data_IF_258561499980
#
_entry.id   IF_258561499980
#
_cell.length_a   1.000
_cell.length_b   1.000
_cell.length_c   1.000
_cell.angle_alpha   90.00
_cell.angle_beta   90.00
_cell.angle_gamma   90.00
#
_symmetry.space_group_name_H-M   'P 1'
#
loop_
_entity.id
_entity.type
_entity.pdbx_description
1 polymer ?
#
# COMPACT_ATOMS: atom_id res chain seq x y z
N UNK A 1 22.81 -14.74 16.69
CA UNK A 1 22.92 -14.68 14.85
C UNK A 1 21.19 -14.91 15.12
N UNK A 2 21.20 -13.25 16.00
CA UNK A 2 19.70 -12.79 15.84
C UNK A 2 19.09 -11.50 15.19
N UNK A 3 20.43 -10.46 15.53
CA UNK A 3 20.32 -9.22 15.15
C UNK A 3 19.46 -8.66 13.77
N UNK A 4 20.97 -9.70 12.96
CA UNK A 4 20.38 -9.96 11.48
C UNK A 4 19.11 -9.79 11.25
N UNK A 5 18.40 -10.60 11.78
CA UNK A 5 17.40 -11.05 11.48
C UNK A 5 16.10 -10.14 11.67
N UNK A 6 16.46 -9.12 13.19
CA UNK A 6 15.38 -8.47 13.07
C UNK A 6 15.60 -7.02 12.38
N UNK A 7 16.99 -6.48 12.19
CA UNK A 7 17.05 -5.71 10.94
C UNK A 7 16.50 -5.93 9.47
N UNK A 8 16.39 -6.66 8.90
CA UNK A 8 15.69 -7.12 8.06
C UNK A 8 14.50 -7.12 7.97
N UNK A 9 13.80 -7.61 9.01
CA UNK A 9 12.17 -7.44 9.37
C UNK A 9 11.85 -6.03 9.71
N UNK A 10 12.33 -5.26 10.52
CA UNK A 10 12.34 -3.99 10.75
C UNK A 10 12.29 -3.18 9.05
N UNK A 11 13.22 -3.25 8.51
CA UNK A 11 13.49 -3.11 6.52
C UNK A 11 12.21 -3.04 6.03
N UNK A 12 11.64 -4.42 5.82
CA UNK A 12 10.30 -4.83 5.43
C UNK A 12 9.63 -4.20 6.12
N UNK A 13 9.22 -4.60 6.94
CA UNK A 13 8.12 -3.60 7.85
C UNK A 13 7.98 -1.82 7.09
N UNK A 14 8.88 -1.56 7.45
CA UNK A 14 8.96 0.09 6.92
C UNK A 14 8.99 -0.02 5.48
N UNK A 15 8.99 -0.61 4.72
CA UNK A 15 8.90 -0.40 3.15
C UNK A 15 7.71 -0.88 3.07
N UNK A 16 7.14 -2.05 3.98
CA UNK A 16 5.54 -2.24 3.29
C UNK A 16 4.42 -0.80 4.16
N UNK A 17 5.17 -0.35 5.23
CA UNK A 17 4.34 0.66 5.58
C UNK A 17 4.31 2.24 4.86
N UNK A 18 5.64 2.22 4.18
CA UNK A 18 5.81 3.93 3.29
C UNK A 18 5.04 3.16 1.94
N UNK A 19 4.52 2.19 1.66
CA UNK A 19 4.72 1.63 0.44
C UNK A 19 2.56 1.84 0.87
N UNK A 20 2.06 1.40 1.95
CA UNK A 20 0.56 1.40 1.86
C UNK A 20 0.15 3.03 1.85
N UNK A 21 1.59 3.95 2.95
CA UNK A 21 1.17 5.56 2.65
C UNK A 21 1.19 6.31 1.47
N UNK A 22 1.59 5.68 0.78
CA UNK A 22 2.58 6.37 -0.44
C UNK A 22 1.16 6.19 -1.23
N UNK A 23 0.66 4.80 -1.22
CA UNK A 23 -0.62 4.39 -2.11
C UNK A 23 -2.13 5.05 -1.88
N UNK A 24 -1.84 6.04 -0.25
CA UNK A 24 -3.34 6.20 0.00
C UNK A 24 -2.90 7.49 -0.39
N UNK A 25 -2.11 8.42 -0.40
CA UNK A 25 -1.73 9.50 -0.70
C UNK A 25 -2.02 10.09 -2.06
N UNK A 26 -1.41 8.43 -3.01
CA UNK A 26 -2.01 8.82 -4.64
C UNK A 26 -3.48 8.56 -4.64
N UNK A 27 -4.29 8.20 -4.16
CA UNK A 27 -5.57 7.58 -4.13
C UNK A 27 -6.25 8.75 -3.86
N UNK A 28 -5.95 9.72 -2.61
CA UNK A 28 -6.36 11.19 -2.34
C UNK A 28 -6.06 11.94 -3.88
N UNK A 29 -4.82 11.88 -3.78
CA UNK A 29 -4.19 12.94 -4.96
C UNK A 29 -5.02 12.82 -6.56
N UNK A 30 -5.46 11.21 -6.96
CA UNK A 30 -5.97 11.38 -7.99
C UNK A 30 -7.75 11.01 -8.08
N UNK A 31 -7.53 10.16 -6.70
CA UNK A 31 -9.39 10.15 -7.00
C UNK A 31 -10.49 10.91 -5.44
N UNK A 32 -9.13 11.99 -5.04
CA UNK A 32 -10.20 12.32 -4.06
C UNK A 32 -10.40 11.79 -2.70
N UNK A 33 -11.50 11.90 -2.18
CA UNK A 33 -12.11 11.41 -0.93
C UNK A 33 -12.10 9.75 -0.93
N UNK A 34 -11.48 9.34 -0.11
CA UNK A 34 -11.08 8.03 0.07
C UNK A 34 -12.09 7.38 0.91
N UNK A 35 -12.77 6.29 0.94
CA UNK A 35 -13.44 5.91 1.99
C UNK A 35 -12.80 5.54 2.71
N UNK A 36 -12.99 5.48 4.06
CA UNK A 36 -12.72 4.60 5.51
C UNK A 36 -12.03 3.10 4.48
N UNK A 37 -12.92 2.52 4.21
CA UNK A 37 -13.43 0.87 3.74
C UNK A 37 -12.17 1.02 3.05
N UNK A 38 -11.58 1.52 2.28
CA UNK A 38 -10.55 1.18 1.13
C UNK A 38 -9.28 1.44 1.89
N UNK A 39 -9.32 2.79 2.64
CA UNK A 39 -7.93 3.12 4.04
C UNK A 39 -7.63 1.73 4.71
N UNK A 40 -8.87 0.83 5.42
CA UNK A 40 -8.59 -0.36 5.88
C UNK A 40 -8.30 -1.34 5.31
N UNK A 41 -8.33 -1.38 3.84
CA UNK A 41 -8.09 -2.60 2.79
C UNK A 41 -6.87 -2.35 2.73
N UNK A 42 -5.99 -1.29 2.82
CA UNK A 42 -4.91 -0.72 2.18
C UNK A 42 -3.58 -1.54 3.25
N UNK A 43 -4.04 -0.53 4.67
CA UNK A 43 -3.56 -1.22 5.81
C UNK A 43 -3.42 -2.40 6.16
N UNK A 44 -4.26 -3.15 5.70
CA UNK A 44 -4.24 -4.83 6.08
C UNK A 44 -3.11 -5.56 4.81
N UNK A 45 -2.89 -5.15 3.90
CA UNK A 45 -2.16 -6.05 2.63
C UNK A 45 -0.99 -5.74 3.57
N UNK A 46 -0.01 -6.86 3.78
CA UNK A 46 1.11 -7.60 4.05
C UNK A 46 1.83 -7.76 3.02
N UNK A 47 1.53 -8.54 2.18
CA UNK A 47 3.00 -8.64 0.46
C UNK A 47 3.55 -7.29 0.29
N UNK A 48 4.14 -7.62 -0.14
CA UNK A 48 4.89 -6.44 -0.92
C UNK A 48 5.20 -6.35 -2.00
N UNK A 49 4.60 -7.56 -2.67
CA UNK A 49 4.21 -7.50 -4.18
C UNK A 49 3.40 -7.15 -4.25
N UNK A 50 2.04 -6.95 -3.06
CA UNK A 50 0.73 -6.52 -3.81
C UNK A 50 0.56 -5.15 -3.68
N UNK A 51 1.45 -4.75 -2.82
CA UNK A 51 1.55 -3.17 -2.44
C UNK A 51 2.10 -2.30 -3.96
N UNK A 52 3.45 -3.37 -4.52
CA UNK A 52 3.86 -2.66 -5.68
C UNK A 52 2.62 -2.80 -6.93
N UNK A 53 1.94 -4.08 -7.06
CA UNK A 53 1.10 -3.82 -8.07
C UNK A 53 0.06 -3.39 -7.68
N UNK A 54 -0.17 -2.86 -6.41
CA UNK A 54 -1.69 -2.20 -6.43
C UNK A 54 -0.89 -0.35 -6.26
N UNK A 55 0.11 -0.10 -6.49
CA UNK A 55 0.98 0.93 -6.39
C UNK A 55 0.80 1.71 -7.98
N UNK A 56 0.82 0.68 -8.80
CA UNK A 56 0.94 0.70 -10.21
C UNK A 56 -0.35 0.94 -10.50
N UNK A 57 -1.50 0.13 -10.37
CA UNK A 57 -2.51 0.58 -10.93
C UNK A 57 -3.36 1.52 -10.00
N UNK A 58 -2.72 2.26 -9.07
CA UNK A 58 -3.49 3.53 -8.46
C UNK A 58 -2.86 4.69 -9.19
N UNK A 59 -1.69 4.64 -9.76
CA UNK A 59 -1.05 5.61 -10.67
C UNK A 59 -1.43 5.99 -11.91
N UNK A 60 -2.62 4.75 -12.38
CA UNK A 60 -3.28 4.97 -13.69
C UNK A 60 -4.57 5.03 -13.49
N UNK A 61 -4.82 4.69 -12.28
CA UNK A 61 -6.62 4.52 -12.28
C UNK A 61 -7.01 5.42 -11.50
N UNK A 62 -8.44 6.15 -12.61
CA UNK A 62 -9.35 7.19 -12.56
C UNK A 62 -10.44 6.88 -11.52
N UNK A 63 -10.62 6.04 -11.23
CA UNK A 63 -11.47 5.58 -9.97
C UNK A 63 -11.35 4.54 -9.50
N UNK A 64 -11.84 4.48 -8.09
CA UNK A 64 -11.61 3.65 -6.95
C UNK A 64 -12.03 2.12 -7.83
N UNK A 65 -13.18 1.66 -8.70
CA UNK A 65 -13.29 0.38 -9.46
C UNK A 65 -12.27 0.04 -10.23
N UNK A 66 -11.47 1.05 -10.64
CA UNK A 66 -10.77 0.39 -11.96
C UNK A 66 -9.37 -0.42 -10.77
N UNK A 67 -8.97 -0.33 -9.73
CA UNK A 67 -8.59 -0.88 -8.52
C UNK A 67 -8.84 -2.47 -8.48
N UNK A 68 -8.24 -3.49 -8.68
CA UNK A 68 -8.09 -4.61 -8.18
C UNK A 68 -7.80 -4.74 -6.47
N UNK A 69 -8.98 -4.69 -5.77
CA UNK A 69 -8.88 -5.37 -3.82
C UNK A 69 -8.61 -6.34 -3.34
N UNK A 70 -9.01 -7.49 -4.50
CA UNK A 70 -8.86 -8.97 -4.02
C UNK A 70 -7.37 -9.63 -4.29
#
# INVERSE_FOLDING_TARGET
>A
MILHHLEAEGIEQGEIQTKREVILKLLDLNIGNIPDTVSKKVSRIRSRSRLDSLLEQVATAQTLDDIKWN
#
